data_IF_713709807469
#
_entry.id   IF_713709807469
#
_cell.length_a   1.000
_cell.length_b   1.000
_cell.length_c   1.000
_cell.angle_alpha   90.00
_cell.angle_beta   90.00
_cell.angle_gamma   90.00
#
_symmetry.space_group_name_H-M   'P 1'
#
loop_
_entity.id
_entity.type
_entity.pdbx_description
1 polymer ?
#
# COMPACT_ATOMS: atom_id res chain seq x y z
N UNK A 1 -17.30 6.74 -13.49
CA UNK A 1 -16.67 7.21 -14.89
C UNK A 1 -15.48 6.75 -14.93
N UNK A 2 -15.35 5.99 -15.68
CA UNK A 2 -13.98 5.27 -15.94
C UNK A 2 -12.95 6.41 -16.66
N UNK A 3 -11.54 6.58 -16.04
CA UNK A 3 -10.89 7.80 -16.86
C UNK A 3 -10.10 7.50 -17.94
N UNK A 4 -11.05 8.04 -18.67
CA UNK A 4 -10.71 8.11 -20.36
C UNK A 4 -9.44 8.61 -20.76
N UNK A 5 -8.58 8.91 -20.92
CA UNK A 5 -6.80 9.51 -21.39
C UNK A 5 -5.98 9.55 -20.31
N UNK A 6 -5.57 9.09 -19.90
CA UNK A 6 -4.85 9.05 -18.25
C UNK A 6 -4.36 7.51 -18.17
N UNK A 7 -3.37 6.82 -17.94
CA UNK A 7 -2.83 6.26 -17.17
C UNK A 7 -3.25 5.75 -16.11
N UNK A 8 -3.66 4.46 -15.65
CA UNK A 8 -4.47 4.01 -14.58
C UNK A 8 -3.58 4.62 -13.55
N UNK A 9 -4.34 4.68 -12.00
CA UNK A 9 -3.61 5.04 -11.16
C UNK A 9 -2.47 4.22 -10.24
N UNK A 10 -1.36 4.49 -9.38
CA UNK A 10 -0.62 3.15 -8.49
C UNK A 10 -1.94 3.53 -7.11
N UNK A 11 -2.05 2.52 -6.85
CA UNK A 11 -3.49 2.29 -5.84
C UNK A 11 -2.29 2.08 -4.53
N UNK A 12 -2.67 3.25 -3.89
CA UNK A 12 -2.02 2.98 -2.17
C UNK A 12 -3.65 2.92 -1.15
N UNK A 13 -3.21 1.60 -0.47
CA UNK A 13 -3.91 1.07 0.85
C UNK A 13 -3.61 1.18 1.86
N UNK A 14 -3.54 2.31 2.65
CA UNK A 14 -2.35 2.44 4.05
C UNK A 14 -2.95 2.19 5.37
N UNK A 15 -4.11 1.16 5.00
CA UNK A 15 -5.11 0.90 6.46
C UNK A 15 -4.46 -0.45 6.33
N UNK A 16 -5.20 -0.79 7.91
CA UNK A 16 -5.61 -2.11 7.97
C UNK A 16 -6.46 -2.12 9.27
N UNK A 17 -7.01 -3.44 9.88
CA UNK A 17 -7.85 -3.54 11.16
C UNK A 17 -7.29 -2.39 12.26
N UNK A 18 -6.01 -3.19 12.37
CA UNK A 18 -5.67 -2.65 13.65
C UNK A 18 -4.30 -1.53 13.54
N UNK A 19 -4.07 -1.21 14.26
CA UNK A 19 -2.66 0.32 14.25
C UNK A 19 -1.71 -0.11 13.97
N UNK A 20 -1.44 -1.15 14.96
CA UNK A 20 -0.05 -1.69 14.85
C UNK A 20 0.33 -2.51 13.50
N UNK A 21 -0.31 -2.71 12.79
CA UNK A 21 -0.73 -3.12 11.48
C UNK A 21 -0.11 -1.70 10.01
N UNK A 22 -0.47 -0.86 10.46
CA UNK A 22 -0.24 0.45 9.73
C UNK A 22 1.23 1.40 9.51
N UNK A 23 1.37 0.93 8.64
CA UNK A 23 2.82 1.43 8.41
C UNK A 23 2.55 3.26 8.38
N UNK A 24 3.60 3.84 9.35
CA UNK A 24 3.01 5.49 9.18
C UNK A 24 2.50 6.33 8.08
N UNK A 25 1.12 6.83 8.01
CA UNK A 25 0.71 7.95 7.25
C UNK A 25 2.05 9.10 6.77
N UNK A 26 2.99 9.84 7.20
CA UNK A 26 3.86 10.25 7.07
C UNK A 26 4.37 9.44 5.92
N UNK A 27 4.63 8.55 6.08
CA UNK A 27 6.12 7.67 5.30
C UNK A 27 4.59 7.23 4.08
N UNK A 28 3.72 7.06 3.70
CA UNK A 28 2.58 7.00 3.11
C UNK A 28 2.94 7.85 2.29
N UNK A 29 2.55 9.28 2.37
CA UNK A 29 2.63 10.57 1.89
C UNK A 29 4.07 10.61 1.60
N UNK A 30 5.04 10.57 2.26
CA UNK A 30 6.68 10.97 1.00
C UNK A 30 7.04 9.64 0.42
N UNK A 31 5.99 8.78 0.34
CA UNK A 31 6.34 7.83 -0.81
C UNK A 31 5.32 7.89 -1.85
N UNK A 32 4.22 8.76 -2.04
CA UNK A 32 3.16 9.36 -2.77
C UNK A 32 4.34 10.25 -3.55
N UNK A 33 4.91 11.39 -2.69
CA UNK A 33 5.98 12.19 -3.36
C UNK A 33 6.90 11.88 -4.06
N UNK A 34 7.45 11.18 -3.74
CA UNK A 34 8.65 10.15 -3.94
C UNK A 34 7.88 9.63 -5.84
N UNK A 35 6.96 8.84 -5.75
CA UNK A 35 5.99 8.03 -6.79
C UNK A 35 5.90 9.36 -7.85
N UNK A 36 5.22 10.16 -7.37
CA UNK A 36 4.44 11.32 -8.35
C UNK A 36 5.73 12.36 -8.84
N UNK A 37 6.94 12.24 -8.05
CA UNK A 37 8.29 13.72 -8.31
C UNK A 37 9.01 12.54 -9.84
N UNK A 38 9.25 11.72 -9.19
CA UNK A 38 9.75 10.64 -10.54
C UNK A 38 9.43 9.83 -10.96
N UNK A 39 8.33 9.68 -11.39
CA UNK A 39 7.84 8.88 -12.47
C UNK A 39 6.69 9.57 -13.35
N UNK A 40 5.96 10.57 -12.86
CA UNK A 40 4.99 11.21 -12.98
C UNK A 40 3.77 10.42 -13.14
N UNK A 41 3.64 9.17 -12.38
CA UNK A 41 2.23 8.40 -12.36
C UNK A 41 1.60 9.24 -11.15
N UNK A 42 0.06 9.07 -11.47
CA UNK A 42 -1.16 9.14 -10.92
C UNK A 42 -1.00 8.60 -9.58
N UNK A 43 -1.73 8.71 -8.26
CA UNK A 43 -1.79 7.93 -7.43
C UNK A 43 -3.51 8.12 -6.64
N UNK A 44 -4.29 7.18 -6.06
CA UNK A 44 -5.21 6.88 -5.53
C UNK A 44 -5.41 6.43 -4.46
N UNK A 45 -5.39 6.58 -3.16
CA UNK A 45 -5.66 6.57 -1.66
C UNK A 45 -7.20 5.62 -1.51
N UNK A 46 -6.89 4.38 -1.61
CA UNK A 46 -7.72 3.47 -1.73
C UNK A 46 -8.43 3.58 0.46
N UNK A 47 -9.94 2.75 0.35
CA UNK A 47 -9.74 2.53 1.76
C UNK A 47 -11.48 2.35 1.72
N UNK A 48 -12.13 2.22 3.06
CA UNK A 48 -13.33 2.33 3.19
C UNK A 48 -13.57 4.06 3.26
N UNK A 49 -15.20 3.70 3.53
CA UNK A 49 -15.79 5.55 4.08
C UNK A 49 -15.29 5.86 5.25
N UNK A 50 -15.17 4.97 6.39
CA UNK A 50 -14.74 5.72 7.33
C UNK A 50 -13.07 5.96 7.48
N UNK A 51 -12.25 5.45 6.36
CA UNK A 51 -10.88 6.00 6.62
C UNK A 51 -11.08 7.22 5.86
N UNK A 52 -11.80 7.70 5.30
CA UNK A 52 -11.60 8.88 4.25
C UNK A 52 -11.13 10.58 4.75
N UNK A 53 -11.21 10.39 6.48
CA UNK A 53 -11.08 11.23 6.95
C UNK A 53 -8.95 11.24 7.09
N UNK A 54 -8.87 9.86 7.75
CA UNK A 54 -7.14 9.53 7.72
C UNK A 54 -6.52 9.91 6.70
N UNK A 55 -7.19 9.27 5.19
CA UNK A 55 -6.86 9.89 3.89
C UNK A 55 -6.38 10.91 3.81
N UNK A 56 -7.33 12.30 4.02
CA UNK A 56 -7.40 13.41 3.72
C UNK A 56 -6.09 13.93 4.35
N UNK A 57 -5.77 13.14 5.65
CA UNK A 57 -4.20 13.86 6.26
C UNK A 57 -2.84 13.17 5.42
N UNK A 58 -3.56 11.99 4.45
CA UNK A 58 -2.03 11.77 3.96
C UNK A 58 -2.30 12.53 2.35
N UNK A 59 -2.68 12.96 1.74
CA UNK A 59 -3.24 13.81 0.24
C UNK A 59 -3.31 15.29 0.68
N UNK A 60 -3.52 16.18 1.85
CA UNK A 60 -3.54 17.18 2.09
C UNK A 60 -1.97 17.68 1.16
N UNK A 61 -2.49 18.93 0.76
CA UNK A 61 -1.10 20.24 -0.07
C UNK A 61 -0.68 19.21 -1.13
N UNK A 62 -0.95 17.75 -1.46
CA UNK A 62 -0.32 16.97 -2.56
C UNK A 62 -1.09 17.49 -4.02
N UNK A 63 -0.60 17.51 -4.71
CA UNK A 63 -1.25 17.85 -6.27
C UNK A 63 -2.43 17.27 -6.58
N UNK A 64 -3.68 18.00 -6.63
CA UNK A 64 -5.12 17.25 -6.56
C UNK A 64 -5.35 16.52 -8.10
N UNK A 65 -4.28 16.80 -9.19
CA UNK A 65 -4.09 16.30 -10.35
C UNK A 65 -3.51 15.18 -10.28
N UNK A 66 -2.61 14.99 -9.53
CA UNK A 66 -1.66 13.79 -9.70
C UNK A 66 -1.91 12.59 -8.52
N UNK A 67 -3.15 12.99 -7.14
CA UNK A 67 -3.13 12.36 -5.80
C UNK A 67 -4.56 12.58 -5.90
N UNK A 68 -5.63 11.85 -5.23
CA UNK A 68 -6.36 11.20 -5.23
C UNK A 68 -6.95 10.12 -4.06
N UNK A 69 -7.49 11.10 -2.74
CA UNK A 69 -8.61 10.16 -2.02
C UNK A 69 -9.71 9.44 -2.44
N UNK A 70 -9.41 8.62 -2.91
CA UNK A 70 -10.59 7.59 -3.22
C UNK A 70 -11.22 7.02 -2.19
N UNK A 71 -11.29 6.99 -0.69
CA UNK A 71 -11.57 6.28 0.07
C UNK A 71 -13.15 6.42 0.25
N UNK A 72 -13.88 5.23 0.40
CA UNK A 72 -15.59 5.16 0.36
C UNK A 72 -16.13 5.74 -1.14
N UNK A 73 -15.10 5.95 -1.95
CA UNK A 73 -16.06 6.76 -3.21
C UNK A 73 -16.48 5.77 -4.57
N UNK A 74 -15.67 4.41 -4.40
CA UNK A 74 -16.18 3.54 -5.44
C UNK A 74 -16.69 2.44 -4.68
N UNK A 75 -17.61 1.64 -5.20
CA UNK A 75 -18.16 -0.04 -5.05
C UNK A 75 -16.82 -1.14 -5.09
N UNK A 76 -17.27 -1.78 -4.37
CA UNK A 76 -16.15 -3.21 -4.65
C UNK A 76 -15.95 -3.97 -5.92
N UNK A 77 -17.03 -3.55 -6.39
CA UNK A 77 -17.13 -3.97 -8.40
C UNK A 77 -15.60 -3.24 -9.02
N UNK A 78 -16.16 -1.17 -8.50
CA UNK A 78 -15.18 -0.57 -8.82
C UNK A 78 -13.85 -0.45 -8.90
N UNK A 79 -13.36 -1.29 -7.00
CA UNK A 79 -12.54 -1.22 -6.15
C UNK A 79 -11.63 -2.79 -7.27
N UNK A 80 -12.76 -3.64 -7.53
CA UNK A 80 -11.54 -4.74 -8.15
C UNK A 80 -11.47 -4.75 -9.91
N UNK A 81 -12.01 -3.93 -10.30
CA UNK A 81 -11.92 -3.04 -11.52
C UNK A 81 -10.42 -2.07 -11.65
N UNK A 82 -10.63 -1.57 -10.64
CA UNK A 82 -9.25 -0.45 -10.70
C UNK A 82 -8.00 -1.08 -10.08
N UNK A 83 -7.99 -2.09 -9.32
CA UNK A 83 -7.40 -3.05 -8.76
C UNK A 83 -6.63 -4.37 -10.40
N UNK A 84 -7.63 -4.32 -10.97
CA UNK A 84 -7.23 -4.97 -12.74
C UNK A 84 -6.44 -4.19 -13.51
N UNK A 85 -6.43 -2.89 -13.40
CA UNK A 85 -5.94 -2.05 -13.99
C UNK A 85 -5.13 -1.36 -13.82
N UNK A 86 -4.86 -1.29 -12.58
CA UNK A 86 -3.93 -0.65 -11.35
C UNK A 86 -2.35 -1.33 -12.22
N UNK A 87 -1.44 -0.62 -12.50
CA UNK A 87 -0.19 -0.58 -12.60
C UNK A 87 0.72 -1.42 -11.60
N UNK A 88 0.81 -0.75 -10.34
CA UNK A 88 0.91 -0.81 -9.25
C UNK A 88 -0.10 -1.11 -7.96
N UNK A 89 -0.40 -1.97 -7.20
CA UNK A 89 -0.82 -1.71 -5.67
C UNK A 89 0.07 -1.91 -4.38
N UNK A 90 0.37 -0.53 -3.74
CA UNK A 90 1.33 -0.42 -2.55
C UNK A 90 0.43 -0.62 -0.96
N UNK A 91 0.29 -1.47 -0.13
CA UNK A 91 -0.77 -1.55 0.80
C UNK A 91 -0.08 -2.40 2.35
N UNK A 92 -0.73 -1.64 3.44
CA UNK A 92 -0.33 -2.59 4.50
C UNK A 92 -1.10 -4.16 4.42
N UNK A 93 -0.71 -5.05 5.20
CA UNK A 93 -1.28 -6.69 4.66
C UNK A 93 -3.09 -6.21 5.18
N UNK A 94 -3.59 -6.14 4.11
CA UNK A 94 -4.84 -5.61 4.03
C UNK A 94 -5.98 -6.42 3.08
N UNK A 95 -7.23 -6.71 3.03
CA UNK A 95 -7.59 -6.81 2.13
C UNK A 95 -7.45 -6.71 0.68
N UNK A 96 -7.08 -5.33 0.53
CA UNK A 96 -6.55 -4.79 -0.66
C UNK A 96 -5.30 -5.61 -1.47
N UNK A 97 -4.40 -5.70 -0.28
CA UNK A 97 -3.06 -6.32 -0.87
C UNK A 97 -3.48 -8.09 -1.34
N UNK A 98 -4.07 -8.61 -0.55
CA UNK A 98 -4.48 -10.37 -1.17
C UNK A 98 -5.41 -9.66 -2.47
N UNK A 99 -6.16 -9.00 -2.46
CA UNK A 99 -7.10 -9.23 -3.55
C UNK A 99 -6.10 -8.51 -5.02
N UNK A 100 -5.24 -7.77 -4.47
CA UNK A 100 -4.41 -7.41 -5.71
C UNK A 100 -3.32 -8.66 -5.94
N UNK A 101 -2.47 -9.41 -5.13
CA UNK A 101 -1.92 -10.40 -4.77
C UNK A 101 -2.44 -11.55 -6.22
N UNK A 102 -3.98 -12.12 -5.44
CA UNK A 102 -4.79 -12.95 -5.93
C UNK A 102 -4.93 -13.01 -7.36
N UNK A 103 -5.18 -11.54 -7.50
CA UNK A 103 -5.34 -11.16 -9.40
C UNK A 103 -3.89 -11.20 -10.10
N UNK A 104 -2.78 -11.38 -9.52
CA UNK A 104 -1.90 -11.49 -10.17
C UNK A 104 -1.30 -10.19 -10.28
N UNK A 105 -1.67 -9.08 -9.62
CA UNK A 105 -1.02 -7.86 -9.81
C UNK A 105 0.20 -7.69 -8.86
N UNK A 106 1.33 -6.86 -9.80
CA UNK A 106 2.19 -6.12 -8.77
C UNK A 106 1.80 -5.46 -7.70
N UNK A 107 1.69 -6.25 -6.74
CA UNK A 107 1.80 -5.77 -5.21
C UNK A 107 3.02 -5.79 -4.27
N UNK A 108 3.12 -4.50 -3.78
CA UNK A 108 4.30 -4.14 -2.43
C UNK A 108 3.14 -4.38 -1.33
N UNK A 109 3.49 -5.26 -0.34
CA UNK A 109 2.92 -5.55 0.89
C UNK A 109 3.87 -5.07 1.95
N UNK A 110 3.16 -3.94 2.72
CA UNK A 110 3.81 -3.87 4.40
C UNK A 110 3.19 -4.53 5.36
N UNK A 111 4.59 -5.52 5.80
CA UNK A 111 3.64 -6.38 6.39
C UNK A 111 4.11 -6.51 7.75
N UNK A 112 3.59 -5.74 9.17
CA UNK A 112 3.82 -5.66 10.71
C UNK A 112 4.33 -7.35 10.86
N UNK A 113 4.91 -7.32 11.86
CA UNK A 113 5.35 -8.30 12.54
C UNK A 113 4.53 -9.44 14.02
N UNK A 114 3.38 -9.09 13.55
CA UNK A 114 2.25 -9.44 14.32
C UNK A 114 1.51 -11.14 14.18
N UNK A 115 2.14 -11.17 12.85
CA UNK A 115 1.79 -12.38 12.14
C UNK A 115 2.32 -13.35 11.33
N UNK A 116 2.66 -14.48 11.42
CA UNK A 116 3.79 -14.87 10.46
C UNK A 116 3.42 -14.79 9.35
N UNK A 117 4.76 -14.32 8.65
CA UNK A 117 4.59 -13.61 7.20
C UNK A 117 4.29 -14.84 5.93
N UNK A 118 4.81 -15.91 6.09
CA UNK A 118 4.55 -17.16 5.51
C UNK A 118 3.08 -17.68 5.45
N UNK A 119 2.74 -17.27 6.44
CA UNK A 119 1.31 -17.96 6.63
C UNK A 119 -0.11 -16.78 5.98
N UNK A 120 0.67 -15.49 6.19
CA UNK A 120 -0.61 -14.37 6.16
C UNK A 120 -0.12 -13.64 4.92
N UNK A 121 0.93 -13.49 4.43
CA UNK A 121 1.19 -12.56 2.85
C UNK A 121 0.44 -13.07 2.04
N UNK A 122 0.28 -11.81 1.34
CA UNK A 122 -0.74 -11.70 0.07
C UNK A 122 0.05 -13.32 -0.49
N UNK A 123 -0.88 -13.74 -1.50
CA UNK A 123 -0.23 -14.58 -2.72
C UNK A 123 -0.30 -14.16 -3.92
N UNK A 124 0.59 -13.89 -4.49
CA UNK A 124 0.35 -13.97 -6.24
C UNK A 124 2.07 -13.64 -6.81
N UNK A 125 2.05 -14.23 -8.20
CA UNK A 125 3.42 -14.34 -8.62
C UNK A 125 4.43 -12.92 -9.10
N UNK A 126 3.55 -12.21 -8.12
CA UNK A 126 3.98 -10.74 -8.67
C UNK A 126 3.78 -9.95 -7.17
N UNK A 127 3.66 -10.72 -6.03
CA UNK A 127 3.68 -9.76 -4.70
C UNK A 127 5.28 -9.57 -4.38
N UNK A 128 5.55 -8.43 -3.58
CA UNK A 128 6.67 -8.12 -2.58
C UNK A 128 6.60 -8.10 -1.27
N UNK A 129 6.45 -8.77 -0.25
CA UNK A 129 6.19 -8.59 0.99
C UNK A 129 7.32 -8.16 1.50
N UNK A 130 7.64 -6.50 2.11
CA UNK A 130 8.39 -5.78 3.03
C UNK A 130 8.00 -6.75 4.71
N UNK A 131 8.99 -7.13 5.59
CA UNK A 131 8.73 -7.64 6.73
C UNK A 131 10.37 -7.48 7.25
N UNK A 132 10.31 -7.27 8.60
CA UNK A 132 11.36 -6.50 9.58
C UNK A 132 11.54 -8.26 10.02
N UNK A 133 13.15 -8.93 9.98
CA UNK A 133 13.63 -10.02 10.64
C UNK A 133 13.58 -9.36 12.30
N UNK A 134 13.00 -9.41 13.18
CA UNK A 134 12.74 -9.35 14.80
C UNK A 134 12.53 -10.12 15.77
N UNK A 135 13.06 -9.85 16.84
CA UNK A 135 13.06 -10.93 17.72
C UNK A 135 11.96 -11.39 18.35
N UNK A 136 11.10 -10.37 18.55
CA UNK A 136 9.44 -10.46 18.99
C UNK A 136 8.64 -11.27 17.57
N UNK A 137 9.64 -11.45 16.53
CA UNK A 137 8.17 -12.07 15.12
C UNK A 137 8.27 -13.30 15.22
N UNK A 138 7.35 -13.97 15.17
CA UNK A 138 5.70 -13.29 15.50
C UNK A 138 5.32 -12.96 16.67
N UNK A 139 4.79 -12.31 16.65
CA UNK A 139 4.47 -11.72 18.28
C UNK A 139 3.31 -11.73 18.89
N UNK A 140 2.26 -11.53 17.54
CA UNK A 140 0.50 -12.04 18.16
C UNK A 140 0.02 -11.00 18.83
N UNK A 141 0.73 -9.29 18.60
CA UNK A 141 0.48 -8.08 19.57
C UNK A 141 -0.57 -7.85 18.45
N UNK A 142 -2.08 -7.59 18.84
CA UNK A 142 -3.14 -6.24 18.47
C UNK A 142 -3.14 -5.79 19.35
N UNK A 143 -4.45 -4.66 18.76
CA UNK A 143 -4.40 -3.15 19.75
C UNK A 143 -3.11 -1.88 20.21
N UNK A 144 -3.56 -1.68 21.00
CA UNK A 144 -2.67 -0.38 21.22
C UNK A 144 -1.46 -0.57 21.92
N UNK A 145 -0.85 -1.31 22.55
CA UNK A 145 0.13 -1.50 23.28
C UNK A 145 1.33 -2.62 22.48
N UNK A 146 2.34 -2.00 21.95
CA UNK A 146 3.94 -2.72 21.27
C UNK A 146 4.68 -2.12 22.42
N UNK A 147 5.16 -2.87 23.10
CA UNK A 147 6.34 -2.49 23.71
C UNK A 147 7.77 -2.52 22.76
N UNK A 148 7.77 -2.79 21.54
CA UNK A 148 8.73 -2.59 20.87
C UNK A 148 8.34 -0.70 19.82
N UNK A 149 7.43 -0.39 20.34
CA UNK A 149 6.87 0.76 19.62
C UNK A 149 6.50 0.73 18.31
N UNK A 150 6.41 -0.66 18.05
CA UNK A 150 6.01 -0.62 16.60
C UNK A 150 7.19 -0.54 15.45
N UNK A 151 8.01 -0.77 15.84
CA UNK A 151 9.50 -1.02 15.14
C UNK A 151 9.20 -1.73 13.90
N UNK A 152 8.10 -2.65 13.81
CA UNK A 152 8.43 -3.72 12.59
C UNK A 152 7.64 -3.14 11.34
N UNK A 153 6.70 -1.56 12.08
CA UNK A 153 6.64 -0.67 10.88
C UNK A 153 7.21 0.46 10.35
N UNK A 154 7.41 1.25 11.82
CA UNK A 154 8.49 2.58 11.81
C UNK A 154 9.52 2.21 11.40
N UNK A 155 10.04 1.46 11.31
CA UNK A 155 11.47 1.03 10.89
C UNK A 155 11.64 1.09 9.34
N UNK A 156 10.69 1.06 8.72
CA UNK A 156 10.74 1.07 7.14
C UNK A 156 10.70 1.87 6.58
N UNK A 157 11.89 3.05 6.31
CA UNK A 157 11.81 4.01 5.59
C UNK A 157 11.15 4.54 4.21
N UNK A 158 10.74 5.21 3.89
CA UNK A 158 10.04 5.44 2.49
C UNK A 158 10.90 5.34 1.65
N UNK A 159 12.31 5.55 1.44
CA UNK A 159 12.75 5.13 0.62
C UNK A 159 13.15 4.10 -0.08
N UNK A 160 13.08 3.27 1.41
CA UNK A 160 13.46 1.86 1.36
C UNK A 160 12.23 1.16 0.45
N UNK A 161 11.30 1.37 1.10
CA UNK A 161 9.77 1.04 0.19
C UNK A 161 9.82 1.33 -1.27
N UNK A 162 10.35 3.16 -1.14
CA UNK A 162 10.31 3.19 -2.76
C UNK A 162 11.56 2.48 -3.65
N UNK A 163 12.24 2.04 -3.19
CA UNK A 163 13.73 0.92 -3.53
C UNK A 163 12.81 -0.06 -3.92
N UNK A 164 12.12 -0.74 -3.48
CA UNK A 164 11.10 -2.04 -3.69
C UNK A 164 10.40 -1.90 -4.52
N UNK A 165 9.44 -0.69 -4.19
CA UNK A 165 8.44 -0.75 -5.65
C UNK A 165 9.34 -0.38 -7.07
N UNK A 166 10.48 0.40 -7.11
CA UNK A 166 11.40 0.57 -8.24
C UNK A 166 11.87 -0.83 -8.48
N UNK A 167 12.29 -1.49 -7.97
CA UNK A 167 12.70 -2.79 -8.17
C UNK A 167 11.33 -3.48 -9.07
N UNK A 168 10.21 -3.78 -8.30
CA UNK A 168 9.42 -4.87 -8.92
C UNK A 168 8.60 -3.83 -10.10
N UNK A 169 8.82 -2.61 -10.10
CA UNK A 169 8.36 -1.91 -11.35
C UNK A 169 9.02 -1.93 -12.62
N UNK A 170 10.51 -1.99 -12.21
CA UNK A 170 11.78 -2.81 -13.16
C UNK A 170 11.31 -4.12 -13.79
N UNK A 171 11.67 -5.22 -12.88
CA UNK A 171 10.89 -6.48 -13.21
C UNK A 171 10.02 -6.51 -14.31
N UNK A 172 8.53 -5.98 -13.78
CA UNK A 172 7.32 -5.27 -14.47
C UNK A 172 7.79 -5.33 -16.11
N UNK A 173 8.91 -4.41 -16.18
CA UNK A 173 8.57 -4.34 -17.46
C UNK A 173 9.90 -4.70 -18.22
N UNK A 174 10.43 -5.38 -17.58
CA UNK A 174 11.26 -6.61 -18.46
C UNK A 174 10.66 -7.32 -18.89
N UNK A 175 9.16 -8.36 -18.49
CA UNK A 175 8.61 -8.90 -18.60
C UNK A 175 7.03 -8.94 -19.29
N UNK A 176 6.70 -7.81 -20.29
CA UNK A 176 5.98 -7.47 -21.06
C UNK A 176 6.54 -7.04 -22.42
#
# INVERSE_FOLDING_TARGET
MLMQGREPPVLISPFANERVRQWPWQHYRKLIEMIVREHGHSVAVVGTRAQRAAANAIVRDLSSEMVSNACGMWSWAELVAAVDAAPYVVANNSGVAHLAGGRGRWTLCIFAASHAYSEWMPRGPRVVTLTKALACSPCSVGGERCYNGVACMIDFEPAEVFWCFNYARNAAAALG
#
